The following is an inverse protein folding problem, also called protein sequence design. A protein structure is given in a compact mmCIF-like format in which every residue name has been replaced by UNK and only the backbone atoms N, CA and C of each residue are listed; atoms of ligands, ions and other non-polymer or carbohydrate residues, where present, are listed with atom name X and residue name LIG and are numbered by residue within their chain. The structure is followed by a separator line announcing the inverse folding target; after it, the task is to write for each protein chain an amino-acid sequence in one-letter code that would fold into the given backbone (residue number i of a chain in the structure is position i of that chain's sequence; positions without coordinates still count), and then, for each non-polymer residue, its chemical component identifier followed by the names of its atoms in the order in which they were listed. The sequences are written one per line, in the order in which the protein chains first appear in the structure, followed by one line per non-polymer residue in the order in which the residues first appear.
data_IF_102200033278
#
_entry.id   IF_102200033278
#
_cell.length_a   1.000
_cell.length_b   1.000
_cell.length_c   1.000
_cell.angle_alpha   90.00
_cell.angle_beta   90.00
_cell.angle_gamma   90.00
#
_symmetry.space_group_name_H-M   'P 1'
#
loop_
_entity.id
_entity.type
_entity.pdbx_description
1 polymer ?
#
# COMPACT_ATOMS: atom_id res chain seq x y z
N UNK A 1 24.80 1.00 12.70
CA UNK A 1 25.03 -0.56 13.24
C UNK A 1 23.54 -0.33 11.99
N UNK A 2 23.54 -1.36 11.44
CA UNK A 2 22.06 -1.85 10.75
C UNK A 2 21.55 -2.78 10.81
N UNK A 3 21.05 -2.89 11.99
CA UNK A 3 20.53 -3.91 12.68
C UNK A 3 19.39 -3.93 11.79
N UNK A 4 18.95 -5.26 11.67
CA UNK A 4 16.86 -5.50 10.89
C UNK A 4 15.92 -4.88 11.32
N UNK A 5 15.29 -4.03 11.15
CA UNK A 5 14.14 -3.03 11.34
C UNK A 5 13.09 -3.90 12.43
N UNK A 6 12.61 -3.79 13.52
CA UNK A 6 11.73 -4.50 14.09
C UNK A 6 10.17 -4.43 13.58
N UNK A 7 9.75 -5.13 12.96
CA UNK A 7 8.49 -5.52 12.49
C UNK A 7 7.36 -5.85 12.91
N UNK A 8 8.08 -6.26 14.34
CA UNK A 8 6.91 -6.88 15.22
C UNK A 8 5.53 -6.16 16.06
N UNK A 9 4.67 -6.73 15.52
CA UNK A 9 3.45 -5.89 15.88
C UNK A 9 2.63 -6.68 16.98
N UNK A 10 1.40 -6.01 17.57
CA UNK A 10 0.03 -6.97 18.12
C UNK A 10 -0.31 -7.38 17.39
N UNK A 11 -0.83 -8.92 18.14
CA UNK A 11 -1.99 -10.01 16.73
C UNK A 11 -3.15 -9.09 16.43
N UNK A 12 -3.67 -8.27 17.52
CA UNK A 12 -4.99 -7.71 17.92
C UNK A 12 -4.61 -6.20 17.55
N UNK A 13 -5.59 -5.27 17.23
CA UNK A 13 -6.16 -3.78 17.38
C UNK A 13 -7.79 -3.34 17.84
N UNK A 14 -7.71 -4.09 18.91
CA UNK A 14 -9.53 -4.04 19.26
C UNK A 14 -9.92 -2.77 19.56
N UNK A 15 -8.86 -1.38 19.67
CA UNK A 15 -9.52 -0.40 19.34
C UNK A 15 -9.79 0.28 18.07
N UNK A 16 -9.73 -0.89 16.74
CA UNK A 16 -10.35 -0.51 15.91
C UNK A 16 -11.86 -0.51 15.44
N UNK A 17 -12.07 -1.67 16.37
CA UNK A 17 -13.64 -1.96 16.01
C UNK A 17 -14.89 -0.91 16.10
N UNK A 18 -14.57 0.25 16.61
CA UNK A 18 -15.22 1.56 16.70
C UNK A 18 -15.66 1.74 15.23
N UNK A 19 -14.42 1.95 14.44
CA UNK A 19 -14.61 2.62 13.07
C UNK A 19 -15.18 2.06 12.37
N UNK A 20 -15.87 0.48 12.35
CA UNK A 20 -16.59 -0.37 11.45
C UNK A 20 -17.56 0.24 11.14
N UNK A 21 -18.54 0.77 12.32
CA UNK A 21 -19.87 1.30 11.72
C UNK A 21 -20.07 2.82 11.99
N UNK A 22 -18.87 3.16 11.53
CA UNK A 22 -18.49 4.25 11.21
C UNK A 22 -18.75 4.94 9.34
N UNK A 23 -19.60 6.15 8.88
CA UNK A 23 -19.31 6.20 7.55
C UNK A 23 -18.38 6.69 6.98
N UNK A 24 -18.08 5.34 5.76
CA UNK A 24 -16.68 5.77 5.11
C UNK A 24 -16.84 7.06 3.86
N UNK A 25 -15.57 7.51 4.94
CA UNK A 25 -15.55 8.78 4.33
C UNK A 25 -13.61 8.49 3.92
N UNK A 26 -13.49 8.28 2.23
CA UNK A 26 -12.46 7.79 1.75
C UNK A 26 -11.23 8.97 2.16
N UNK A 27 -10.59 8.67 3.16
CA UNK A 27 -9.80 9.38 3.61
C UNK A 27 -8.43 8.87 3.19
N UNK A 28 -7.66 9.99 3.50
CA UNK A 28 -6.01 9.15 2.53
C UNK A 28 -5.46 8.28 3.51
N UNK A 29 -4.47 7.74 2.84
CA UNK A 29 -3.24 6.77 3.39
C UNK A 29 -2.38 7.24 4.06
N UNK A 30 -2.43 6.89 5.17
CA UNK A 30 -0.69 7.21 6.13
C UNK A 30 0.63 6.72 5.66
N UNK A 31 1.36 7.25 5.33
CA UNK A 31 2.30 7.20 5.10
C UNK A 31 3.63 7.27 5.83
N UNK A 32 4.56 6.52 6.59
CA UNK A 32 5.58 6.33 7.35
C UNK A 32 7.00 6.03 7.46
N UNK A 33 8.24 5.79 7.97
CA UNK A 33 9.56 6.03 7.69
C UNK A 33 9.89 5.50 8.96
N UNK A 34 10.71 4.47 8.68
CA UNK A 34 11.57 4.02 10.28
C UNK A 34 12.66 4.08 9.61
N UNK A 35 13.31 4.57 8.11
CA UNK A 35 14.57 5.00 7.65
C UNK A 35 14.92 6.22 7.63
N UNK A 36 15.99 6.60 7.71
CA UNK A 36 16.34 8.09 7.69
C UNK A 36 16.50 8.49 6.24
N UNK A 37 15.16 9.15 5.61
CA UNK A 37 14.54 9.60 4.06
C UNK A 37 14.56 11.43 4.55
N UNK A 38 15.17 11.99 3.63
CA UNK A 38 15.17 13.47 3.58
C UNK A 38 13.92 13.72 2.99
N UNK A 39 13.84 15.35 3.18
CA UNK A 39 12.52 15.66 2.78
C UNK A 39 12.05 15.59 0.92
N UNK A 40 13.06 14.84 0.39
CA UNK A 40 12.82 15.02 -1.08
C UNK A 40 12.84 13.51 -1.41
N UNK A 41 13.81 12.85 -0.60
CA UNK A 41 13.24 11.25 -0.65
C UNK A 41 11.60 10.86 0.26
N UNK A 42 11.41 11.69 0.67
CA UNK A 42 9.42 11.73 1.48
C UNK A 42 8.74 11.99 0.35
N UNK A 43 9.26 13.04 -0.45
CA UNK A 43 8.07 13.28 -1.90
C UNK A 43 8.49 12.22 -2.53
N UNK A 44 9.43 11.77 -2.98
CA UNK A 44 9.48 10.56 -3.90
C UNK A 44 8.80 9.47 -3.49
N UNK A 45 9.04 9.20 -2.53
CA UNK A 45 8.13 8.20 -1.22
C UNK A 45 7.12 8.20 -1.83
N UNK A 46 5.98 9.29 -0.83
CA UNK A 46 4.43 9.47 -1.27
C UNK A 46 4.21 9.21 -2.84
N UNK A 47 5.07 10.05 -4.00
CA UNK A 47 4.47 9.68 -5.64
C UNK A 47 4.87 8.95 -5.72
N UNK A 48 5.79 7.90 -5.38
CA UNK A 48 5.55 6.56 -5.76
C UNK A 48 4.35 5.60 -5.20
N UNK A 49 4.17 5.27 -4.03
CA UNK A 49 3.06 5.09 -3.37
C UNK A 49 1.30 5.18 -3.98
N UNK A 50 1.70 6.26 -4.72
CA UNK A 50 0.40 6.56 -5.30
C UNK A 50 0.11 7.27 -6.78
N UNK A 51 1.28 5.71 -7.36
CA UNK A 51 1.04 6.06 -9.08
C UNK A 51 0.38 5.11 -9.76
N UNK A 52 -0.21 4.07 -8.47
CA UNK A 52 -1.50 3.19 -9.07
C UNK A 52 -2.72 3.86 -9.10
N UNK A 53 -2.78 4.72 -8.32
CA UNK A 53 -4.09 5.18 -8.15
C UNK A 53 -3.92 6.64 -9.09
N UNK A 54 -2.79 7.55 -9.52
CA UNK A 54 -3.49 8.20 -10.09
C UNK A 54 -3.49 7.87 -11.92
N UNK A 55 -2.60 6.44 -11.96
CA UNK A 55 -3.06 5.73 -13.08
C UNK A 55 -4.33 5.39 -13.56
N UNK A 56 -5.37 5.61 -12.15
CA UNK A 56 -6.48 5.23 -12.70
C UNK A 56 -7.50 6.01 -12.19
N UNK A 57 -6.70 7.29 -12.24
CA UNK A 57 -8.00 8.66 -12.52
C UNK A 57 -7.69 9.53 -10.87
N UNK A 58 -7.01 9.55 -10.20
CA UNK A 58 -6.66 9.92 -8.80
C UNK A 58 -6.28 11.05 -9.19
N UNK A 59 -6.60 12.43 -8.26
CA UNK A 59 -5.60 13.35 -8.31
C UNK A 59 -3.81 13.15 -6.97
N UNK A 60 -3.42 13.40 -7.89
CA UNK A 60 -1.56 13.68 -6.95
C UNK A 60 -2.23 14.31 -5.21
N UNK A 61 -1.50 13.92 -4.25
CA UNK A 61 -2.06 13.84 -3.14
C UNK A 61 -2.70 14.05 -2.29
N UNK A 62 -4.03 13.25 -3.16
CA UNK A 62 -5.30 12.79 -2.20
C UNK A 62 -5.34 11.29 -1.81
N UNK A 63 -4.95 10.35 -2.37
CA UNK A 63 -4.88 9.15 -2.09
C UNK A 63 -3.97 8.71 -0.63
N UNK A 64 -2.66 9.10 -0.95
CA UNK A 64 -1.58 8.76 -0.07
C UNK A 64 -0.72 9.91 0.43
N UNK A 65 -0.74 10.19 1.51
CA UNK A 65 0.07 11.46 2.51
C UNK A 65 0.85 11.11 3.49
N UNK A 66 1.50 11.99 3.67
CA UNK A 66 2.96 11.98 4.82
C UNK A 66 1.74 12.00 6.02
N UNK A 67 2.20 11.49 7.16
CA UNK A 67 1.17 11.37 8.67
C UNK A 67 2.00 13.06 9.00
N UNK A 68 1.23 13.37 10.29
CA UNK A 68 1.89 14.75 10.71
C UNK A 68 3.31 14.68 11.66
N UNK A 69 3.26 13.63 12.50
CA UNK A 69 4.49 12.63 12.37
C UNK A 69 4.92 11.51 11.47
N UNK A 70 5.39 11.79 10.56
CA UNK A 70 5.89 10.66 9.85
C UNK A 70 6.98 9.75 9.67
N UNK A 71 8.03 10.36 10.03
CA UNK A 71 9.66 9.81 10.15
C UNK A 71 9.81 9.20 11.92
N UNK A 72 9.80 8.01 11.99
CA UNK A 72 10.04 6.84 13.22
C UNK A 72 11.81 6.29 12.87
N UNK A 73 12.61 7.10 12.86
CA UNK A 73 13.68 7.11 12.24
C UNK A 73 14.43 5.91 13.08
N UNK A 74 15.09 4.69 13.61
CA UNK A 74 15.59 3.72 14.53
C UNK A 74 14.43 3.20 15.50
N UNK A 75 13.21 3.30 15.13
CA UNK A 75 12.17 2.69 15.98
C UNK A 75 11.40 1.72 15.58
N UNK A 76 10.76 0.92 16.23
CA UNK A 76 10.04 -0.16 15.64
C UNK A 76 8.84 0.31 14.66
N UNK A 77 8.15 -0.78 14.24
CA UNK A 77 6.92 -0.95 13.37
C UNK A 77 5.54 -0.16 14.75
N UNK A 78 6.03 -1.08 15.65
CA UNK A 78 4.83 -0.63 16.91
C UNK A 78 5.25 0.99 16.96
N UNK A 79 5.90 1.78 16.78
CA UNK A 79 5.70 2.78 17.32
C UNK A 79 4.90 3.81 16.29
N UNK A 80 4.78 2.98 15.16
CA UNK A 80 4.36 3.82 14.25
C UNK A 80 2.54 3.46 14.39
N UNK A 81 2.33 2.04 14.48
CA UNK A 81 0.55 1.22 15.08
C UNK A 81 0.47 1.88 16.13
N UNK A 82 1.35 2.37 17.41
CA UNK A 82 0.32 3.12 18.37
C UNK A 82 0.18 4.42 18.45
N UNK A 83 1.16 5.38 17.47
CA UNK A 83 0.51 6.86 16.70
C UNK A 83 -0.52 6.50 15.70
N UNK A 84 -0.37 5.74 14.81
CA UNK A 84 -1.71 5.31 13.77
C UNK A 84 -3.00 5.18 14.43
N UNK A 85 -2.83 4.25 15.68
CA UNK A 85 -3.97 4.05 16.55
C UNK A 85 -4.60 5.82 16.85
N UNK A 86 -3.84 6.78 17.36
CA UNK A 86 -4.28 8.09 18.26
C UNK A 86 -4.47 8.92 16.37
N UNK A 87 -3.70 8.64 15.67
CA UNK A 87 -4.17 9.32 14.21
C UNK A 87 -5.65 9.12 14.03
N UNK A 88 -6.67 7.91 13.86
CA UNK A 88 -7.48 7.66 13.67
C UNK A 88 -8.10 8.65 14.44
N UNK A 89 -8.30 8.74 15.67
CA UNK A 89 -9.11 9.82 16.54
C UNK A 89 -9.57 10.94 15.66
N UNK A 90 -8.59 11.39 15.12
CA UNK A 90 -8.29 12.91 14.41
C UNK A 90 -9.66 13.06 13.05
N UNK A 91 -10.03 11.35 12.16
CA UNK A 91 -10.47 10.80 11.31
C UNK A 91 -10.12 12.16 10.10
N UNK A 92 -8.90 12.45 9.94
CA UNK A 92 -7.74 12.68 8.81
C UNK A 92 -7.21 11.89 8.12
N UNK A 93 -6.86 10.66 8.42
CA UNK A 93 -6.47 9.50 7.69
C UNK A 93 -6.97 8.13 7.83
N UNK A 94 -7.16 7.35 6.53
CA UNK A 94 -7.55 6.11 6.28
C UNK A 94 -7.27 5.71 8.26
N UNK A 95 -8.36 4.82 8.71
CA UNK A 95 -7.51 4.42 10.18
C UNK A 95 -7.58 2.84 10.31
N UNK A 96 -7.35 2.29 9.32
CA UNK A 96 -7.25 0.52 8.80
C UNK A 96 -5.89 0.22 8.57
N UNK A 97 -5.45 1.08 7.26
CA UNK A 97 -4.41 0.64 6.66
C UNK A 97 -3.57 1.84 6.74
N UNK A 98 -2.15 1.04 7.04
CA UNK A 98 -1.23 2.24 6.25
C UNK A 98 -0.01 1.84 6.31
N UNK A 99 0.92 2.51 5.63
CA UNK A 99 2.28 2.06 4.90
C UNK A 99 3.62 2.74 5.48
N UNK A 100 4.43 1.60 6.09
CA UNK A 100 5.45 2.21 6.01
C UNK A 100 7.02 1.72 4.98
N UNK A 101 7.76 2.60 5.17
CA UNK A 101 9.14 2.52 4.89
C UNK A 101 9.82 1.94 5.50
N UNK A 102 10.84 0.47 5.12
CA UNK A 102 11.31 -0.38 6.87
C UNK A 102 12.67 -0.21 6.20
N UNK A 103 13.18 0.29 4.92
CA UNK A 103 14.28 -0.16 4.56
C UNK A 103 15.12 1.32 3.47
N UNK A 104 16.06 1.99 3.29
CA UNK A 104 16.56 2.81 2.70
C UNK A 104 16.37 2.90 1.21
N UNK A 105 16.14 1.75 0.77
CA UNK A 105 16.00 1.30 -0.82
C UNK A 105 14.78 0.37 -1.15
N UNK A 106 13.61 1.00 -0.56
CA UNK A 106 12.38 1.02 -0.61
C UNK A 106 11.71 0.78 -1.96
N UNK A 107 12.56 1.76 -2.86
CA UNK A 107 11.93 1.38 -4.22
C UNK A 107 12.21 0.01 -4.95
N UNK A 108 13.16 -1.11 -4.32
CA UNK A 108 13.77 -2.01 -4.96
C UNK A 108 13.18 -3.01 -4.02
N UNK A 109 13.00 -2.73 -2.92
CA UNK A 109 12.94 -3.58 -1.55
C UNK A 109 11.50 -3.87 -1.66
N UNK A 110 10.62 -2.70 -2.27
CA UNK A 110 9.06 -2.72 -1.48
C UNK A 110 8.83 -1.81 -0.27
N UNK A 111 7.87 -1.59 0.80
CA UNK A 111 6.94 -1.36 1.57
C UNK A 111 6.42 -2.13 2.45
N UNK A 112 6.68 -2.15 3.75
CA UNK A 112 5.22 -2.48 4.25
C UNK A 112 3.99 -1.98 4.31
N UNK A 113 3.33 -2.81 3.97
CA UNK A 113 1.71 -2.47 4.20
C UNK A 113 1.01 -2.96 5.52
N UNK A 114 0.26 -2.71 6.63
CA UNK A 114 -0.30 -3.01 7.56
C UNK A 114 -1.98 -2.65 7.29
N UNK A 115 -2.29 -4.01 8.18
CA UNK A 115 -3.93 -3.94 8.49
C UNK A 115 -4.00 -4.11 9.90
N UNK A 116 -5.00 -3.12 10.72
CA UNK A 116 -5.12 -2.97 12.00
C UNK A 116 -6.35 -4.04 12.07
N UNK A 117 -7.41 -4.00 10.88
CA UNK A 117 -8.82 -5.07 11.19
C UNK A 117 -8.39 -6.15 9.56
N UNK A 118 -8.14 -6.98 9.40
CA UNK A 118 -7.69 -8.11 8.14
C UNK A 118 -9.50 -8.42 8.43
N UNK A 119 -10.26 -8.34 6.71
CA UNK A 119 -11.67 -8.67 6.94
C UNK A 119 -12.70 -9.28 7.72
N UNK A 120 -12.50 -10.13 8.34
CA UNK A 120 -12.55 -11.28 9.41
C UNK A 120 -13.40 -10.49 10.70
N UNK A 121 -13.38 -8.86 10.96
CA UNK A 121 -13.96 -8.55 11.68
C UNK A 121 -14.03 -8.75 13.35
N UNK A 122 -12.05 -9.36 13.37
CA UNK A 122 -11.91 -9.51 14.70
C UNK A 122 -10.50 -8.54 15.22
N UNK A 123 -10.61 -7.68 14.59
CA UNK A 123 -9.36 -6.71 14.54
C UNK A 123 -8.05 -7.18 14.62
N UNK A 124 -7.68 -8.28 13.70
CA UNK A 124 -6.98 -8.86 13.40
C UNK A 124 -5.36 -8.05 12.65
N UNK A 125 -4.40 -7.69 13.21
CA UNK A 125 -3.38 -6.77 12.46
C UNK A 125 -2.42 -8.13 11.84
N UNK A 126 -2.27 -7.73 10.36
CA UNK A 126 -1.44 -8.14 9.28
C UNK A 126 -0.43 -7.26 8.64
N UNK A 127 0.47 -7.84 8.47
CA UNK A 127 0.99 -6.92 7.38
C UNK A 127 2.08 -7.90 6.53
N UNK A 128 2.25 -7.39 5.31
CA UNK A 128 2.77 -8.02 4.03
C UNK A 128 3.76 -6.92 3.32
N UNK A 129 5.17 -7.14 2.53
CA UNK A 129 5.97 -6.87 1.81
C UNK A 129 5.05 -6.18 0.76
N UNK A 130 5.09 -4.89 -0.30
CA UNK A 130 4.35 -4.77 -1.41
C UNK A 130 5.54 -3.92 -1.97
N UNK A 131 5.57 -3.78 -3.58
CA UNK A 131 6.24 -2.60 -4.70
C UNK A 131 5.47 -1.17 -4.15
N UNK A 132 6.25 -0.15 -3.49
CA UNK A 132 5.74 1.13 -3.40
C UNK A 132 4.45 1.34 -4.05
N UNK A 133 4.78 1.20 -5.72
CA UNK A 133 4.32 2.11 -7.03
C UNK A 133 2.24 1.04 -6.67
N UNK A 134 2.54 0.11 -6.41
CA UNK A 134 1.03 -0.88 -6.31
C UNK A 134 0.33 -0.28 -4.42
N UNK A 135 0.86 -0.46 -3.61
CA UNK A 135 0.73 0.14 -2.43
C UNK A 135 -0.59 1.05 -2.29
N UNK A 136 -0.74 2.30 -2.43
CA UNK A 136 -1.80 2.84 -2.42
C UNK A 136 -3.35 2.51 -3.26
N UNK A 137 -2.85 2.26 -4.35
CA UNK A 137 -4.27 1.39 -5.29
C UNK A 137 -4.28 0.08 -4.61
N UNK A 138 -3.97 -0.47 -3.97
CA UNK A 138 -4.39 -1.57 -3.21
C UNK A 138 -5.03 -1.48 -1.80
N UNK A 139 -4.80 0.05 -1.41
CA UNK A 139 -5.53 -0.16 0.02
C UNK A 139 -6.61 0.70 -0.44
N UNK A 140 -6.87 1.64 -1.45
CA UNK A 140 -8.08 2.29 -2.23
C UNK A 140 -9.24 0.71 -2.24
N UNK A 141 -8.74 -0.62 -2.92
CA UNK A 141 -9.07 -1.38 -3.51
C UNK A 141 -10.05 -2.28 -2.11
N UNK A 142 -9.10 -1.77 -1.05
CA UNK A 142 -9.65 -2.77 0.14
C UNK A 142 -10.70 -2.15 0.90
N UNK A 143 -10.50 -0.72 0.51
CA UNK A 143 -11.30 0.40 1.11
C UNK A 143 -13.10 0.20 0.69
N UNK A 144 -12.87 0.02 -0.80
CA UNK A 144 -14.33 -0.09 -1.44
C UNK A 144 -14.66 -1.23 -1.45
N UNK A 145 -14.14 -2.54 -0.88
CA UNK A 145 -14.43 -3.72 -1.04
C UNK A 145 -14.45 -4.48 -2.27
N UNK A 146 -13.38 -3.74 -2.87
CA UNK A 146 -13.13 -4.43 -4.25
C UNK A 146 -12.14 -5.64 -3.98
N UNK A 147 -11.23 -6.17 -3.00
CA UNK A 147 -10.51 -6.97 -2.94
C UNK A 147 -10.68 -7.00 -1.43
N UNK A 148 -9.97 -8.48 -1.01
CA UNK A 148 -9.78 -8.50 0.58
C UNK A 148 -8.44 -8.95 1.28
N UNK A 149 -8.42 -9.05 2.67
CA UNK A 149 -7.09 -8.71 2.39
C UNK A 149 -6.00 -10.00 2.09
N UNK A 150 -6.49 -10.74 2.39
CA UNK A 150 -5.48 -11.97 1.72
C UNK A 150 -5.51 -12.24 0.34
N UNK A 151 -6.48 -11.68 -0.20
CA UNK A 151 -6.16 -11.72 -1.74
C UNK A 151 -4.99 -10.90 -1.80
N UNK A 152 -5.03 -9.22 -1.32
CA UNK A 152 -4.32 -8.72 -1.68
C UNK A 152 -2.72 -9.16 -1.13
N UNK A 153 -2.29 -10.04 -0.25
CA UNK A 153 -1.44 -10.84 -0.19
C UNK A 153 -1.21 -11.57 -1.17
N UNK A 154 -1.85 -12.47 -0.93
CA UNK A 154 -1.69 -13.41 -2.14
C UNK A 154 -0.93 -12.98 -3.53
N UNK A 155 -1.52 -11.51 -4.08
CA UNK A 155 -1.50 -10.90 -5.51
C UNK A 155 -0.06 -9.65 -5.55
N UNK A 156 0.14 -9.22 -4.31
CA UNK A 156 0.97 -8.31 -4.21
C UNK A 156 2.09 -8.36 -3.41
N UNK A 157 2.43 -9.85 -2.37
CA UNK A 157 3.51 -9.83 -1.82
C UNK A 157 4.89 -10.12 -2.15
N UNK A 158 5.35 -9.14 -1.88
CA UNK A 158 6.89 -9.11 -2.35
C UNK A 158 8.16 -9.45 -2.05
N UNK A 159 8.20 -10.01 -2.69
CA UNK A 159 9.86 -11.00 -2.01
C UNK A 159 11.00 -10.55 -2.32
N UNK A 160 11.63 -9.42 -1.72
CA UNK A 160 12.33 -8.70 -1.96
C UNK A 160 13.87 -9.56 -2.03
N UNK A 161 13.85 -10.55 -1.73
CA UNK A 161 15.16 -11.81 -1.90
C UNK A 161 14.85 -12.39 -3.14
N UNK A 162 13.98 -12.57 -3.57
CA UNK A 162 14.44 -13.14 -5.08
C UNK A 162 15.34 -12.67 -5.96
N UNK A 163 16.40 -12.69 -5.90
CA UNK A 163 17.40 -12.05 -7.02
C UNK A 163 16.91 -13.44 -8.18
N UNK A 164 16.58 -13.46 -8.82
CA UNK A 164 16.52 -13.49 -9.90
C UNK A 164 15.22 -14.91 -10.50
N UNK A 165 14.67 -13.85 -11.88
CA UNK A 165 13.33 -14.48 -12.61
C UNK A 165 13.34 -13.40 -13.44
N UNK A 166 13.77 -13.91 -14.39
CA UNK A 166 12.91 -12.84 -15.91
C UNK A 166 11.12 -13.30 -15.92
N UNK A 167 10.88 -11.92 -15.34
CA UNK A 167 9.24 -12.40 -15.37
C UNK A 167 9.24 -11.23 -17.32
N UNK A 168 9.85 -11.93 -18.12
CA UNK A 168 9.28 -11.02 -18.96
C UNK A 168 7.38 -11.41 -19.23
N UNK A 169 6.49 -10.38 -19.20
CA UNK A 169 5.34 -9.78 -19.49
C UNK A 169 5.19 -10.32 -20.76
N UNK A 170 5.15 -11.27 -21.62
CA UNK A 170 4.47 -11.50 -22.79
C UNK A 170 2.40 -11.50 -22.57
N UNK A 171 2.74 -10.12 -23.14
CA UNK A 171 1.37 -9.96 -23.85
C UNK A 171 1.20 -10.65 -24.48
N UNK A 172 0.80 -11.78 -24.69
CA UNK A 172 -0.46 -12.61 -25.94
C UNK A 172 -1.35 -11.19 -26.41
N UNK A 173 -0.91 -10.46 -26.97
CA UNK A 173 -2.04 -9.75 -28.40
C UNK A 173 -2.51 -10.76 -28.65
N UNK A 174 -3.59 -11.06 -28.30
CA UNK A 174 -4.72 -11.97 -29.41
C UNK A 174 -4.75 -10.98 -31.14
N UNK A 175 -4.64 -11.60 -31.85
CA UNK A 175 -4.79 -11.34 -33.24
C UNK A 175 -5.66 -12.08 -33.69
N UNK A 176 -6.89 -11.61 -33.59
CA UNK A 176 -7.81 -11.61 -34.15
C UNK A 176 -7.85 -10.95 -35.78
N UNK A 177 -7.60 -11.80 -36.46
CA UNK A 177 -7.75 -11.81 -37.95
C UNK A 177 -8.89 -12.24 -38.41
N UNK A 178 -9.34 -11.53 -39.54
CA UNK A 178 -10.54 -11.91 -40.41
C UNK A 178 -11.57 -10.25 -40.24
N UNK A 179 -11.85 -9.85 -41.60
CA UNK A 179 -11.92 -10.42 -42.72
C UNK A 179 -11.91 -8.88 -43.88
N UNK A 180 -11.06 -8.56 -44.97
CA UNK A 180 -10.62 -7.63 -45.53
C UNK A 180 -11.63 -8.47 -47.21
N UNK A 181 -12.81 -8.40 -47.28
CA UNK A 181 -13.57 -8.79 -48.75
C UNK A 181 -13.22 -7.52 -49.21
N UNK A 182 -12.25 -7.76 -50.19
CA UNK A 182 -12.34 -6.59 -51.57
C UNK A 182 -13.57 -6.84 -52.66
N UNK A 183 -14.52 -6.34 -52.65
CA UNK A 183 -15.54 -6.16 -53.94
C UNK A 183 -14.93 -5.30 -54.92
N UNK A 184 -13.84 -5.89 -55.68
CA UNK A 184 -14.01 -5.85 -57.40
C UNK A 184 -14.48 -5.94 -58.55
N UNK A 185 -16.07 -5.50 -58.33
CA UNK A 185 -16.84 -5.93 -60.17
C UNK A 185 -17.19 -4.25 -60.54
N UNK A 186 -16.75 -3.71 -61.30
CA UNK A 186 -16.90 -2.53 -62.21
C UNK A 186 -16.79 -3.14 -64.10
#
# INVERSE_FOLDING_TARGET
MSGKPDLSLPARAPSMAHYRDEPECRLPIALYSLVDLTDAELEDYQRECETGCIDTGNKQGTCVRLAPQSRFIGQSLRAVFDYHIDLAAQKTFEPFYFIAAVEKDWQTKGVILVTLDDDDGDCNVGLFRIKAVDSGLTVINLQIWNMEWEEAKEYYEFNSDDDGGDDDDDIESDENEKDNEVDNDD
#
